data_IF_801028716256
#
_entry.id   IF_801028716256
#
_cell.length_a   1.000
_cell.length_b   1.000
_cell.length_c   1.000
_cell.angle_alpha   90.00
_cell.angle_beta   90.00
_cell.angle_gamma   90.00
#
_symmetry.space_group_name_H-M   'P 1'
#
loop_
_entity.id
_entity.type
_entity.pdbx_description
1 polymer ?
#
# COMPACT_ATOMS: atom_id res chain seq x y z
N UNK A 1 -4.23 -2.51 26.60
CA UNK A 1 -3.75 -0.91 26.31
C UNK A 1 -2.58 -0.64 25.92
N UNK A 2 -1.37 -0.67 26.48
CA UNK A 2 -0.15 -0.49 26.30
C UNK A 2 0.09 -0.98 24.44
N UNK A 3 -0.03 -2.10 24.64
CA UNK A 3 0.69 -2.78 23.38
C UNK A 3 -0.15 -2.39 22.21
N UNK A 4 -1.42 -1.77 21.92
CA UNK A 4 -2.10 -1.56 20.93
C UNK A 4 -1.75 0.12 20.58
N UNK A 5 -1.44 0.89 21.83
CA UNK A 5 -1.51 2.20 21.45
C UNK A 5 0.02 2.14 20.89
N UNK A 6 1.11 1.08 21.57
CA UNK A 6 2.62 1.02 20.64
C UNK A 6 2.62 0.38 19.32
N UNK A 7 0.97 -0.56 19.18
CA UNK A 7 1.11 -1.09 17.25
C UNK A 7 0.62 0.17 16.32
N UNK A 8 -0.16 1.01 17.18
CA UNK A 8 -0.79 2.58 16.20
C UNK A 8 0.60 3.49 15.92
N UNK A 9 1.25 3.76 17.35
CA UNK A 9 2.59 4.34 16.99
C UNK A 9 3.44 3.95 16.03
N UNK A 10 3.70 2.54 15.70
CA UNK A 10 4.51 2.25 14.94
C UNK A 10 3.76 2.25 13.52
N UNK A 11 2.91 2.13 13.25
CA UNK A 11 1.86 1.76 11.96
C UNK A 11 1.80 3.82 11.29
N UNK A 12 1.75 4.68 12.56
CA UNK A 12 1.73 5.93 12.13
C UNK A 12 3.33 6.34 11.40
N UNK A 13 4.70 5.38 12.48
CA UNK A 13 5.72 6.00 11.77
C UNK A 13 6.09 5.02 10.77
N UNK A 14 5.69 4.13 10.65
CA UNK A 14 6.31 3.50 9.00
C UNK A 14 5.16 4.01 7.66
N UNK A 15 4.09 4.60 7.98
CA UNK A 15 3.15 5.19 7.10
C UNK A 15 3.80 6.29 6.30
N UNK A 16 4.50 6.94 7.68
CA UNK A 16 5.08 8.51 7.00
C UNK A 16 6.46 7.95 6.46
N UNK A 17 7.37 7.00 6.77
CA UNK A 17 8.43 6.41 6.16
C UNK A 17 8.26 6.07 4.66
N UNK A 18 7.25 4.97 4.32
CA UNK A 18 6.75 4.93 3.39
C UNK A 18 6.42 6.21 2.10
N UNK A 19 5.64 6.87 2.83
CA UNK A 19 4.79 8.14 2.29
C UNK A 19 5.87 9.10 1.92
N UNK A 20 6.85 9.20 2.36
CA UNK A 20 8.50 10.31 1.99
C UNK A 20 9.28 9.38 0.87
N UNK A 21 9.51 7.79 1.48
CA UNK A 21 10.27 7.32 0.44
C UNK A 21 9.87 6.64 -0.84
N UNK A 22 8.35 6.46 -1.11
CA UNK A 22 7.81 5.58 -2.04
C UNK A 22 7.78 6.53 -3.30
N UNK A 23 7.72 7.53 -3.48
CA UNK A 23 7.96 8.93 -4.64
C UNK A 23 9.59 8.25 -5.65
N UNK A 24 10.59 8.76 -4.95
CA UNK A 24 12.11 7.66 -5.01
C UNK A 24 11.84 6.90 -5.56
N UNK A 25 11.67 5.56 -4.83
CA UNK A 25 11.64 4.38 -4.90
C UNK A 25 10.92 3.90 -6.34
N UNK A 26 9.48 4.36 -6.61
CA UNK A 26 8.56 4.88 -7.23
C UNK A 26 9.81 5.20 -8.66
N UNK A 27 10.32 5.80 -8.74
CA UNK A 27 11.15 7.13 -9.80
C UNK A 27 12.25 5.97 -10.08
N UNK A 28 12.84 4.97 -9.23
CA UNK A 28 14.18 4.10 -9.10
C UNK A 28 13.16 3.07 -9.99
N UNK A 29 12.16 2.61 -9.63
CA UNK A 29 11.18 1.33 -10.13
C UNK A 29 11.35 1.87 -11.89
N UNK A 30 10.91 2.85 -12.35
CA UNK A 30 10.32 3.17 -13.38
C UNK A 30 11.78 3.83 -14.18
N UNK A 31 12.67 4.29 -13.59
CA UNK A 31 14.01 4.39 -14.16
C UNK A 31 14.84 2.56 -14.76
N UNK A 32 14.56 1.77 -13.95
CA UNK A 32 14.85 0.65 -13.96
C UNK A 32 14.17 0.08 -15.10
N UNK A 33 12.51 -0.14 -14.96
CA UNK A 33 12.00 -0.96 -16.55
C UNK A 33 12.20 0.23 -17.64
N UNK A 34 12.34 1.44 -17.69
CA UNK A 34 12.78 1.53 -18.85
C UNK A 34 14.35 1.36 -19.50
N UNK A 35 15.43 1.23 -18.49
CA UNK A 35 16.19 0.63 -18.75
C UNK A 35 16.27 -1.23 -19.22
N UNK A 36 15.52 -1.48 -18.52
CA UNK A 36 14.88 -2.46 -18.83
C UNK A 36 14.15 -3.06 -20.34
N UNK A 37 13.72 -2.10 -20.74
CA UNK A 37 13.14 -2.48 -22.29
C UNK A 37 14.07 -1.97 -23.23
N UNK A 38 14.76 -1.22 -22.86
CA UNK A 38 15.95 -0.64 -24.02
C UNK A 38 17.34 -1.95 -24.58
N UNK A 39 17.40 -2.79 -22.86
CA UNK A 39 18.16 -4.12 -23.07
C UNK A 39 17.57 -4.66 -23.75
N UNK A 40 15.84 -4.95 -23.62
CA UNK A 40 15.43 -5.99 -24.19
C UNK A 40 15.35 -6.14 -25.68
N UNK A 41 15.26 -4.77 -26.41
CA UNK A 41 15.30 -4.45 -27.45
C UNK A 41 17.04 -5.37 -28.27
N UNK A 42 17.84 -5.05 -27.40
CA UNK A 42 19.22 -5.66 -27.95
C UNK A 42 19.38 -7.18 -26.90
N UNK A 43 18.84 -7.81 -26.92
CA UNK A 43 18.87 -8.63 -26.21
C UNK A 43 18.49 -10.07 -27.20
N UNK A 44 18.12 -10.05 -27.85
CA UNK A 44 18.25 -10.95 -28.92
C UNK A 44 19.44 -11.09 -29.93
N UNK A 45 20.12 -10.08 -30.12
CA UNK A 45 21.22 -10.14 -30.69
C UNK A 45 22.14 -10.59 -30.16
N UNK A 46 22.32 -9.82 -28.59
CA UNK A 46 23.15 -9.98 -27.86
C UNK A 46 23.63 -11.44 -27.72
N UNK A 47 21.86 -12.17 -27.65
CA UNK A 47 21.78 -13.90 -27.38
C UNK A 47 22.41 -14.69 -28.45
N UNK A 48 22.17 -14.34 -29.36
CA UNK A 48 22.83 -14.96 -30.66
C UNK A 48 24.43 -14.43 -30.79
N UNK A 49 24.69 -13.77 -30.77
CA UNK A 49 26.20 -13.61 -30.17
C UNK A 49 26.74 -14.53 -29.70
N UNK A 50 26.17 -14.01 -28.60
CA UNK A 50 26.78 -15.32 -27.66
C UNK A 50 26.58 -16.96 -27.14
N UNK A 51 25.87 -17.32 -28.81
CA UNK A 51 26.28 -18.56 -29.28
C UNK A 51 25.07 -19.35 -28.70
N UNK A 52 23.51 -18.60 -28.29
CA UNK A 52 22.40 -18.87 -27.56
C UNK A 52 21.15 -19.15 -29.05
N UNK A 53 20.60 -19.90 -29.80
CA UNK A 53 19.74 -20.47 -31.08
C UNK A 53 18.11 -20.94 -29.51
N UNK A 54 17.40 -21.11 -30.76
CA UNK A 54 16.02 -21.66 -30.86
C UNK A 54 15.41 -21.23 -29.50
N UNK A 55 14.64 -22.44 -28.74
CA UNK A 55 14.38 -22.57 -27.38
C UNK A 55 14.82 -21.82 -26.48
N UNK A 56 16.16 -21.82 -26.60
CA UNK A 56 17.28 -21.40 -25.35
C UNK A 56 16.90 -19.85 -25.63
N UNK A 57 17.26 -19.26 -26.86
CA UNK A 57 17.26 -17.67 -27.11
C UNK A 57 16.04 -17.41 -26.58
N UNK A 58 14.83 -17.82 -26.92
CA UNK A 58 13.28 -17.24 -27.04
C UNK A 58 12.75 -17.51 -25.52
N UNK A 59 13.09 -18.39 -24.53
CA UNK A 59 12.95 -18.81 -23.12
C UNK A 59 13.63 -17.58 -22.51
N UNK A 60 14.97 -17.09 -22.34
CA UNK A 60 15.93 -15.77 -21.89
C UNK A 60 14.83 -14.37 -22.51
N UNK A 61 14.78 -14.52 -23.44
CA UNK A 61 14.44 -13.32 -24.09
C UNK A 61 12.57 -13.11 -23.37
N UNK A 62 11.81 -13.80 -23.25
CA UNK A 62 10.40 -14.42 -22.62
C UNK A 62 10.44 -13.93 -21.16
N UNK A 63 11.73 -14.68 -20.26
CA UNK A 63 12.10 -14.72 -18.69
C UNK A 63 12.61 -13.14 -18.61
N UNK A 64 13.05 -12.33 -19.86
CA UNK A 64 13.49 -10.66 -19.27
C UNK A 64 12.70 -10.09 -19.20
N UNK A 65 11.79 -10.30 -20.41
CA UNK A 65 10.16 -9.67 -20.49
C UNK A 65 9.32 -9.81 -18.99
N UNK A 66 9.68 -10.98 -18.50
CA UNK A 66 8.93 -11.28 -16.75
C UNK A 66 9.14 -9.98 -16.10
N UNK A 67 10.27 -9.85 -15.68
CA UNK A 67 11.26 -8.99 -15.00
C UNK A 67 10.71 -7.82 -15.22
N UNK A 68 10.56 -7.38 -16.63
CA UNK A 68 10.43 -5.87 -16.94
C UNK A 68 8.28 -5.85 -15.91
N UNK A 69 7.58 -7.23 -16.72
CA UNK A 69 6.43 -6.52 -15.94
C UNK A 69 6.03 -7.39 -14.58
N UNK A 70 7.01 -7.53 -13.77
CA UNK A 70 7.57 -7.68 -12.70
C UNK A 70 7.67 -6.48 -11.79
N UNK A 71 8.79 -5.72 -12.30
CA UNK A 71 8.82 -4.35 -11.85
C UNK A 71 7.84 -3.29 -12.03
N UNK A 72 7.61 -2.95 -13.00
CA UNK A 72 6.14 -2.51 -13.45
C UNK A 72 4.98 -2.80 -12.41
N UNK A 73 4.62 -3.81 -12.19
CA UNK A 73 3.49 -4.46 -10.60
C UNK A 73 4.04 -3.63 -9.64
N UNK A 74 5.42 -3.74 -9.37
CA UNK A 74 6.01 -3.22 -8.11
C UNK A 74 5.93 -2.19 -7.99
N UNK A 75 5.95 -1.22 -9.07
CA UNK A 75 5.28 0.22 -8.78
C UNK A 75 4.44 0.55 -8.61
N UNK A 76 3.63 -0.22 -9.41
CA UNK A 76 1.57 -0.19 -8.98
C UNK A 76 1.57 -0.24 -7.50
N UNK A 77 1.89 -1.31 -7.56
CA UNK A 77 1.53 -2.07 -5.84
C UNK A 77 2.88 -1.00 -4.76
N UNK A 78 3.32 -0.39 -5.10
CA UNK A 78 4.44 0.76 -4.28
C UNK A 78 3.30 1.87 -4.34
N UNK A 79 2.79 2.55 -5.40
CA UNK A 79 1.60 3.86 -5.90
C UNK A 79 0.72 3.38 -4.66
N UNK A 80 0.11 2.11 -5.23
CA UNK A 80 -1.54 2.31 -4.15
C UNK A 80 -1.04 1.93 -2.46
N UNK A 81 0.00 1.14 -1.98
CA UNK A 81 -0.11 1.09 -0.94
C UNK A 81 1.00 2.61 0.16
N UNK A 82 1.25 3.70 -1.21
CA UNK A 82 1.39 5.13 -0.78
C UNK A 82 -0.23 5.82 -0.61
N UNK A 83 -1.34 5.60 -1.44
CA UNK A 83 -1.96 6.08 -1.03
C UNK A 83 -3.07 5.66 -0.19
N UNK A 84 -3.20 4.18 -0.11
CA UNK A 84 -3.67 3.26 1.85
C UNK A 84 -2.95 4.32 2.41
N UNK A 85 -1.57 4.56 2.72
CA UNK A 85 -0.92 5.27 4.12
C UNK A 85 -1.71 6.37 3.89
N UNK A 86 -1.16 7.30 2.79
CA UNK A 86 -2.06 8.45 3.18
C UNK A 86 -3.37 8.69 3.74
N UNK A 87 -4.61 7.61 3.37
CA UNK A 87 -5.91 7.96 4.02
C UNK A 87 -6.16 7.78 5.01
N UNK A 88 -5.14 6.48 5.40
CA UNK A 88 -5.20 5.95 6.55
C UNK A 88 -4.80 6.83 7.71
N UNK A 89 -3.43 7.65 7.39
CA UNK A 89 -3.24 8.84 8.03
C UNK A 89 -4.48 10.29 8.49
N UNK A 90 -5.29 10.43 7.36
CA UNK A 90 -6.46 11.18 7.24
C UNK A 90 -7.06 10.90 8.00
N UNK A 91 -7.85 9.79 8.21
CA UNK A 91 -8.70 9.00 9.02
C UNK A 91 -8.28 8.52 10.43
N UNK A 92 -7.24 8.77 10.83
CA UNK A 92 -6.36 8.52 12.03
C UNK A 92 -6.71 10.37 12.81
N UNK A 93 -6.52 11.57 11.72
CA UNK A 93 -6.51 12.80 12.12
C UNK A 93 -8.36 12.86 12.50
N UNK A 94 -9.21 12.50 11.32
CA UNK A 94 -10.06 12.83 11.51
C UNK A 94 -11.18 11.91 13.33
N UNK A 95 -10.27 11.06 13.45
CA UNK A 95 -10.83 10.42 14.65
C UNK A 95 -10.14 11.15 15.87
N UNK A 96 -9.03 11.90 15.69
CA UNK A 96 -8.76 12.57 16.99
C UNK A 96 -9.53 13.75 16.83
N UNK A 97 -9.56 14.77 15.39
CA UNK A 97 -11.00 15.67 15.89
C UNK A 97 -11.78 15.46 16.12
N UNK A 98 -12.51 14.32 16.23
CA UNK A 98 -14.26 14.13 16.22
C UNK A 98 -14.29 13.24 17.56
N UNK A 99 -12.85 13.02 18.65
CA UNK A 99 -12.70 12.68 19.76
C UNK A 99 -12.42 14.13 20.49
N UNK A 100 -11.96 15.26 19.81
CA UNK A 100 -11.64 16.41 20.70
C UNK A 100 -9.98 16.25 21.19
N UNK A 101 -9.26 15.35 20.53
CA UNK A 101 -8.08 15.52 21.04
C UNK A 101 -7.10 16.56 19.98
N UNK A 102 -7.37 17.04 18.81
CA UNK A 102 -6.91 18.07 18.47
C UNK A 102 -6.54 19.15 19.40
N UNK A 103 -5.37 19.48 19.62
CA UNK A 103 -5.17 20.84 20.61
C UNK A 103 -4.74 21.43 19.12
N UNK A 104 -6.30 22.67 19.27
CA UNK A 104 -5.97 23.89 18.63
C UNK A 104 -6.29 24.91 19.99
N UNK A 105 -5.49 25.51 19.81
CA UNK A 105 -5.21 26.48 21.40
C UNK A 105 -6.09 26.78 22.67
N UNK A 106 -5.74 26.72 23.75
CA UNK A 106 -6.39 27.05 24.64
C UNK A 106 -7.93 27.54 24.97
N UNK A 107 -8.58 26.97 25.53
CA UNK A 107 -9.92 27.46 26.16
C UNK A 107 -11.29 26.43 26.33
N UNK A 108 -11.49 25.99 27.66
CA UNK A 108 -13.09 25.54 27.92
C UNK A 108 -12.89 24.07 27.21
N UNK A 109 -13.16 22.95 27.95
CA UNK A 109 -13.55 21.95 27.85
C UNK A 109 -14.62 21.74 28.84
N UNK A 110 -15.60 22.14 28.25
CA UNK A 110 -17.21 22.04 29.09
C UNK A 110 -17.39 20.55 28.37
N UNK A 111 -17.26 19.71 30.17
CA UNK A 111 -17.41 18.05 30.21
C UNK A 111 -18.84 17.47 29.57
N UNK A 112 -18.82 17.24 28.76
CA UNK A 112 -20.03 16.33 27.94
C UNK A 112 -19.21 15.95 26.58
N UNK A 113 -18.54 15.53 26.22
CA UNK A 113 -18.03 14.25 25.38
C UNK A 113 -17.61 13.01 25.57
N UNK A 114 -19.25 12.51 26.15
CA UNK A 114 -19.09 11.02 26.95
C UNK A 114 -19.87 10.12 26.20
N UNK A 115 -20.47 10.93 24.52
CA UNK A 115 -21.19 9.91 23.65
C UNK A 115 -20.43 8.92 22.73
N UNK A 116 -19.70 8.06 23.58
CA UNK A 116 -19.28 6.82 23.41
C UNK A 116 -20.21 6.27 22.27
N UNK A 117 -19.32 6.01 20.83
CA UNK A 117 -20.09 5.28 19.63
C UNK A 117 -21.39 4.67 20.23
N UNK A 118 -22.36 4.76 19.88
CA UNK A 118 -23.80 3.94 19.99
C UNK A 118 -23.13 2.30 18.92
N UNK A 119 -23.24 0.85 19.48
CA UNK A 119 -22.53 -0.09 18.42
C UNK A 119 -23.89 -0.06 17.32
N UNK A 120 -23.31 -0.47 16.45
CA UNK A 120 -24.16 -0.87 15.40
C UNK A 120 -24.82 -1.77 15.93
N UNK A 121 -26.16 -2.36 15.62
CA UNK A 121 -26.94 -3.37 16.25
C UNK A 121 -27.13 -4.79 15.03
N UNK A 122 -25.91 -5.37 14.86
CA UNK A 122 -25.94 -6.51 13.66
C UNK A 122 -27.21 -6.96 14.25
N UNK A 123 -28.42 -7.16 13.14
CA UNK A 123 -29.69 -7.64 13.59
C UNK A 123 -29.42 -9.18 12.90
N UNK A 124 -29.46 -9.84 14.34
CA UNK A 124 -29.49 -11.55 13.63
C UNK A 124 -30.80 -11.92 13.28
N UNK A 125 -31.06 -12.33 11.82
CA UNK A 125 -31.95 -12.93 11.74
C UNK A 125 -31.46 -14.72 11.92
N UNK A 126 -32.51 -14.73 13.13
CA UNK A 126 -32.35 -15.92 13.54
C UNK A 126 -33.81 -16.63 12.86
N UNK A 127 -33.22 -17.61 11.98
CA UNK A 127 -34.05 -18.99 11.55
C UNK A 127 -35.40 -19.45 12.70
N UNK A 128 -36.58 -18.83 12.46
CA UNK A 128 -37.62 -19.61 12.74
C UNK A 128 -37.63 -20.77 12.65
N UNK A 129 -37.40 -22.11 13.03
CA UNK A 129 -37.35 -23.85 12.76
C UNK A 129 -38.87 -23.99 12.58
N UNK A 130 -39.81 -24.16 12.17
CA UNK A 130 -40.62 -24.68 12.27
C UNK A 130 -41.52 -25.48 13.71
N UNK A 131 -42.61 -24.94 12.70
CA UNK A 131 -44.32 -25.69 13.88
C UNK A 131 -45.16 -25.70 13.41
N UNK A 132 -45.79 -27.28 13.02
CA UNK A 132 -47.06 -27.73 12.85
C UNK A 132 -47.25 -28.22 11.30
#
# INVERSE_FOLDING_TARGET
QKKVLAAYDLMIQESRVLIETADITHDKIVQCQKAGMEFHEELHNLGTKEGLKGRKLSKAIESFAWNITVLKGQGDLLKNAKNEALENMKQIQLACLSCGLSKTGSGHMDAKSKRCLEAIQEKDTGDENGRL
#
